data_IF_641512520275
#
_entry.id   IF_641512520275
#
_cell.length_a   1.000
_cell.length_b   1.000
_cell.length_c   1.000
_cell.angle_alpha   90.00
_cell.angle_beta   90.00
_cell.angle_gamma   90.00
#
_symmetry.space_group_name_H-M   'P 1'
#
loop_
_entity.id
_entity.type
_entity.pdbx_description
1 polymer ?
#
# COMPACT_ATOMS: atom_id res chain seq x y z
N UNK A 1 -13.25 1.31 19.19
CA UNK A 1 -13.09 0.64 18.03
C UNK A 1 -12.19 -0.08 18.07
N UNK A 2 -11.99 -1.43 17.81
CA UNK A 2 -10.83 -2.38 17.36
C UNK A 2 -10.51 -2.02 15.76
N UNK A 3 -9.77 -1.06 15.59
CA UNK A 3 -9.15 -0.63 14.36
C UNK A 3 -8.32 -2.19 13.68
N UNK A 4 -7.97 -3.09 14.27
CA UNK A 4 -7.47 -4.29 13.49
C UNK A 4 -8.86 -5.31 13.01
N UNK A 5 -9.77 -4.90 13.72
CA UNK A 5 -11.07 -5.93 13.68
C UNK A 5 -11.77 -5.43 12.14
N UNK A 6 -11.14 -5.54 10.92
CA UNK A 6 -11.69 -5.65 9.85
C UNK A 6 -12.74 -6.41 9.01
N UNK A 7 -13.83 -5.86 9.23
CA UNK A 7 -15.29 -6.05 8.04
C UNK A 7 -15.05 -5.55 6.94
N UNK A 8 -14.84 -5.36 5.97
CA UNK A 8 -14.36 -4.57 4.66
C UNK A 8 -15.13 -5.31 3.93
N UNK A 9 -15.75 -4.78 2.54
CA UNK A 9 -16.41 -5.14 1.91
C UNK A 9 -15.07 -5.42 0.81
N UNK A 10 -14.76 -6.06 -0.31
CA UNK A 10 -13.69 -6.10 -1.26
C UNK A 10 -13.30 -4.47 -1.80
N UNK A 11 -14.25 -4.11 -2.30
CA UNK A 11 -14.02 -2.96 -2.70
C UNK A 11 -13.55 -2.00 -1.85
N UNK A 12 -13.86 -1.98 -0.58
CA UNK A 12 -13.10 -1.42 0.83
C UNK A 12 -11.66 -1.91 0.64
N UNK A 13 -11.42 -3.03 0.55
CA UNK A 13 -9.72 -3.29 0.76
C UNK A 13 -8.90 -2.86 -0.60
N UNK A 14 -9.43 -3.32 -2.02
CA UNK A 14 -8.60 -2.37 -2.42
C UNK A 14 -8.61 -0.80 -2.78
N UNK A 15 -9.75 -0.28 -2.30
CA UNK A 15 -9.31 1.37 -1.98
C UNK A 15 -8.31 1.15 -1.16
N UNK A 16 -8.72 0.91 0.08
CA UNK A 16 -7.01 1.27 1.47
C UNK A 16 -6.26 0.53 0.93
N UNK A 17 -6.11 -0.63 0.08
CA UNK A 17 -4.42 -1.13 -1.00
C UNK A 17 -4.00 -0.25 -2.21
N UNK A 18 -4.39 0.43 -2.62
CA UNK A 18 -4.19 1.42 -3.88
C UNK A 18 -3.50 2.77 -2.60
N UNK A 19 -4.52 3.19 -2.06
CA UNK A 19 -3.80 4.40 -0.91
C UNK A 19 -2.86 4.43 -0.38
N UNK A 20 -2.47 2.69 0.25
CA UNK A 20 -1.54 2.25 0.93
C UNK A 20 -0.31 2.60 0.23
N UNK A 21 -0.02 2.34 -1.20
CA UNK A 21 0.59 1.93 -2.15
C UNK A 21 1.11 3.38 -2.80
N UNK A 22 -0.12 4.25 -2.64
CA UNK A 22 0.27 5.92 -3.25
C UNK A 22 -0.05 6.52 -1.94
N UNK A 23 0.54 6.33 -0.64
CA UNK A 23 0.27 6.66 0.82
C UNK A 23 0.31 8.34 0.99
N UNK A 24 1.18 9.13 -0.07
CA UNK A 24 1.64 10.16 0.03
C UNK A 24 1.11 10.93 -1.28
N UNK A 25 0.05 10.73 -1.97
CA UNK A 25 -0.31 11.09 -2.80
C UNK A 25 -1.90 11.22 -2.23
N UNK A 26 -2.43 12.68 -3.22
CA UNK A 26 -4.44 12.72 -3.38
C UNK A 26 -4.78 12.30 -4.49
N UNK A 27 -6.16 12.06 -4.31
CA UNK A 27 -6.87 11.42 -5.10
C UNK A 27 -8.37 12.14 -5.23
N UNK A 28 -8.90 12.12 -6.54
CA UNK A 28 -10.08 12.36 -6.74
C UNK A 28 -10.99 11.11 -7.09
N UNK A 29 -12.41 11.22 -6.83
CA UNK A 29 -13.32 10.18 -6.96
C UNK A 29 -13.08 9.67 -8.10
N UNK A 30 -12.82 10.28 -9.19
CA UNK A 30 -12.91 9.45 -10.76
C UNK A 30 -11.51 8.55 -10.96
N UNK A 31 -10.33 9.85 -10.10
CA UNK A 31 -9.21 8.67 -10.54
C UNK A 31 -9.48 7.48 -10.14
N UNK A 32 -9.68 7.07 -8.42
CA UNK A 32 -9.57 5.83 -7.92
C UNK A 32 -10.64 4.74 -8.67
N UNK A 33 -11.79 5.60 -9.09
CA UNK A 33 -12.85 4.86 -10.29
C UNK A 33 -12.43 4.30 -11.31
N UNK A 34 -11.42 5.14 -11.64
CA UNK A 34 -10.72 4.84 -12.99
C UNK A 34 -9.69 3.32 -12.55
N UNK A 35 -9.14 3.80 -11.55
CA UNK A 35 -8.00 2.85 -11.74
C UNK A 35 -8.53 1.62 -10.89
N UNK A 36 -9.64 1.51 -10.58
CA UNK A 36 -10.07 0.22 -9.77
C UNK A 36 -11.05 -0.19 -10.86
N UNK A 37 -11.06 0.36 -12.07
CA UNK A 37 -12.29 -0.13 -12.76
C UNK A 37 -13.70 -0.71 -12.23
N UNK A 38 -14.03 0.68 -11.48
CA UNK A 38 -15.47 0.41 -10.59
C UNK A 38 -16.25 1.53 -10.78
N UNK A 39 -17.62 1.79 -10.70
CA UNK A 39 -18.04 3.01 -10.50
C UNK A 39 -18.48 3.98 -9.49
N UNK A 40 -18.13 5.25 -9.98
CA UNK A 40 -17.62 6.76 -9.32
C UNK A 40 -18.65 6.45 -7.92
N UNK A 41 -20.19 5.96 -7.88
CA UNK A 41 -20.67 5.66 -7.09
C UNK A 41 -20.57 4.97 -6.09
N UNK A 42 -20.18 3.33 -6.59
CA UNK A 42 -19.46 2.81 -5.71
C UNK A 42 -18.78 3.43 -4.89
N UNK A 43 -17.22 3.86 -5.96
CA UNK A 43 -16.70 4.26 -4.96
C UNK A 43 -16.47 5.45 -3.77
N UNK A 44 -17.76 5.91 -3.95
CA UNK A 44 -18.04 6.95 -3.27
C UNK A 44 -18.79 6.22 -1.77
N UNK A 45 -19.43 5.21 -2.04
CA UNK A 45 -19.94 4.72 -0.88
C UNK A 45 -19.12 4.02 -0.15
N UNK A 46 -17.96 3.31 -0.38
CA UNK A 46 -16.94 2.77 0.03
C UNK A 46 -15.90 3.80 0.81
N UNK A 47 -15.96 4.93 0.35
CA UNK A 47 -15.01 6.03 0.90
C UNK A 47 -16.08 6.38 1.94
N UNK A 48 -16.86 7.03 2.09
CA UNK A 48 -17.78 6.95 3.49
C UNK A 48 -17.79 6.30 4.76
N UNK A 49 -17.58 4.59 4.50
CA UNK A 49 -17.06 4.04 5.19
C UNK A 49 -15.76 3.98 5.89
N UNK A 50 -14.85 4.11 5.14
CA UNK A 50 -13.39 4.23 5.21
C UNK A 50 -13.10 5.19 6.29
N UNK A 51 -13.46 6.89 5.83
CA UNK A 51 -13.85 7.88 6.51
C UNK A 51 -14.37 8.26 7.97
N UNK A 52 -15.50 7.33 8.59
CA UNK A 52 -15.99 7.00 9.72
C UNK A 52 -15.18 6.15 10.18
N UNK A 53 -14.24 5.47 9.45
CA UNK A 53 -13.48 4.04 10.39
C UNK A 53 -12.32 5.37 10.74
N UNK A 54 -11.91 6.80 10.26
CA UNK A 54 -10.77 6.96 10.34
C UNK A 54 -9.44 6.64 9.41
N UNK A 55 -10.05 6.02 8.34
CA UNK A 55 -8.49 5.38 7.96
C UNK A 55 -8.15 6.03 6.54
N UNK A 56 -9.01 7.29 6.13
CA UNK A 56 -8.92 8.21 5.08
C UNK A 56 -9.18 9.43 5.29
N UNK A 57 -8.45 10.41 4.70
CA UNK A 57 -9.25 11.74 5.21
C UNK A 57 -9.57 12.47 3.83
N UNK A 58 -10.94 12.96 3.63
CA UNK A 58 -11.64 13.58 2.87
C UNK A 58 -11.64 15.21 2.79
N UNK A 59 -10.82 15.71 1.83
CA UNK A 59 -11.12 17.24 2.10
C UNK A 59 -11.24 17.59 0.93
N UNK A 60 -12.64 18.82 1.11
CA UNK A 60 -13.35 19.82 -0.46
C UNK A 60 -12.61 20.79 -0.35
N UNK A 61 -12.28 20.58 -1.64
CA UNK A 61 -11.47 22.29 -1.93
C UNK A 61 -12.83 23.48 -1.73
N UNK A 62 -12.65 24.21 -1.14
CA UNK A 62 -13.48 25.71 -0.93
C UNK A 62 -13.86 26.56 -2.76
N UNK A 63 -12.50 26.34 -3.49
CA UNK A 63 -12.54 27.06 -4.55
C UNK A 63 -13.08 26.29 -5.84
N UNK A 64 -12.63 25.11 -6.13
CA UNK A 64 -13.10 24.05 -7.22
C UNK A 64 -13.45 23.07 -7.08
N UNK A 65 -14.51 23.01 -5.95
CA UNK A 65 -15.49 21.74 -5.90
C UNK A 65 -14.91 20.26 -6.07
N UNK A 66 -13.61 20.42 -6.15
CA UNK A 66 -12.37 19.19 -6.16
C UNK A 66 -12.73 18.45 -4.46
N UNK A 67 -12.85 16.89 -4.52
CA UNK A 67 -12.57 16.30 -3.24
C UNK A 67 -11.53 16.09 -3.65
N UNK A 68 -10.32 15.77 -2.35
CA UNK A 68 -9.21 15.26 -2.41
C UNK A 68 -9.37 14.14 -1.41
N UNK A 69 -8.86 12.75 -1.57
CA UNK A 69 -8.65 11.63 -0.81
C UNK A 69 -7.69 10.82 -0.86
N UNK A 70 -7.29 10.75 0.50
CA UNK A 70 -5.75 10.58 1.02
C UNK A 70 -5.95 9.76 2.29
N UNK A 71 -4.62 8.79 2.26
CA UNK A 71 -4.78 7.75 3.35
C UNK A 71 -4.74 8.76 4.99
N UNK A 72 -5.21 8.66 5.82
CA UNK A 72 -4.95 8.91 6.77
C UNK A 72 -3.64 8.96 7.93
N UNK A 73 -2.51 9.43 7.53
CA UNK A 73 -1.35 8.84 8.30
C UNK A 73 -1.09 9.72 9.91
N UNK A 74 -1.40 10.67 10.05
CA UNK A 74 -1.85 11.26 11.36
C UNK A 74 -2.47 10.08 12.11
N UNK A 75 -2.76 8.93 11.80
CA UNK A 75 -3.76 7.56 13.06
C UNK A 75 -2.36 6.45 12.92
N UNK A 76 -1.78 6.38 14.32
CA UNK A 76 -0.92 5.71 14.26
C UNK A 76 -1.55 3.71 13.75
N UNK A 77 -2.83 3.88 13.97
CA UNK A 77 -2.69 2.69 13.16
C UNK A 77 -3.19 2.58 11.99
N UNK A 78 -3.64 3.33 11.16
CA UNK A 78 -2.88 3.52 9.76
C UNK A 78 -1.32 2.94 9.38
N UNK A 79 -0.44 3.72 9.89
CA UNK A 79 0.79 2.61 9.70
C UNK A 79 0.98 1.23 9.79
N UNK A 80 0.30 0.97 11.32
CA UNK A 80 0.35 -0.32 11.17
C UNK A 80 -0.44 -1.39 10.18
N UNK A 81 -1.79 -0.93 9.46
CA UNK A 81 -2.37 -1.20 8.86
C UNK A 81 -1.71 -1.77 7.64
N UNK A 82 -0.52 -0.40 7.41
CA UNK A 82 -0.42 -0.07 6.22
C UNK A 82 0.92 -1.35 5.50
N UNK A 83 1.32 -1.05 7.36
CA UNK A 83 2.51 -2.28 7.76
C UNK A 83 2.07 -3.68 7.20
N UNK A 84 0.94 -4.10 7.20
CA UNK A 84 0.77 -5.58 6.98
C UNK A 84 0.07 -5.43 5.70
N UNK A 85 -0.52 -4.65 5.05
CA UNK A 85 -0.56 -4.25 3.85
C UNK A 85 0.76 -4.40 2.55
N UNK A 86 2.12 -3.82 3.17
CA UNK A 86 2.95 -3.78 2.54
C UNK A 86 3.90 -5.28 2.37
N UNK A 87 3.69 -5.98 3.84
CA UNK A 87 4.42 -7.32 3.58
C UNK A 87 3.33 -8.69 2.62
N UNK A 88 2.17 -8.26 2.98
CA UNK A 88 1.23 -9.12 2.10
C UNK A 88 1.47 -9.18 0.28
N UNK A 89 1.35 -7.61 -0.01
CA UNK A 89 1.96 -7.04 -0.90
C UNK A 89 3.38 -7.75 -1.46
N UNK A 90 4.17 -8.22 -0.46
CA UNK A 90 6.13 -8.43 -0.80
C UNK A 90 5.60 -10.16 -0.99
N UNK A 91 4.54 -10.89 -0.47
CA UNK A 91 4.25 -12.03 -0.64
C UNK A 91 3.41 -12.41 -2.06
N UNK A 92 2.69 -11.45 -2.31
CA UNK A 92 1.71 -11.74 -3.33
C UNK A 92 2.09 -11.22 -4.58
N UNK A 93 3.47 -11.07 -4.77
CA UNK A 93 4.14 -10.44 -5.81
C UNK A 93 5.17 -11.52 -6.26
N UNK A 94 5.57 -13.24 -5.49
CA UNK A 94 6.43 -13.36 -5.54
C UNK A 94 7.69 -13.69 -5.28
N UNK A 95 7.50 -12.20 -4.76
CA UNK A 95 9.35 -11.89 -4.28
C UNK A 95 10.04 -12.85 -3.54
N UNK A 96 9.43 -13.08 -2.20
CA UNK A 96 9.88 -14.10 -1.26
C UNK A 96 10.23 -15.40 -2.28
N UNK A 97 9.70 -15.96 -2.62
CA UNK A 97 9.62 -17.15 -3.70
C UNK A 97 11.41 -17.12 -4.51
N UNK A 98 10.99 -16.31 -5.24
CA UNK A 98 11.96 -15.99 -6.08
C UNK A 98 13.57 -15.99 -5.24
N UNK A 99 13.58 -15.13 -4.04
CA UNK A 99 14.79 -14.43 -3.35
C UNK A 99 15.48 -16.17 -2.64
N UNK A 100 13.87 -16.61 -1.79
CA UNK A 100 14.77 -18.23 -1.22
C UNK A 100 15.13 -19.27 -2.07
N UNK A 101 14.41 -18.50 -3.82
CA UNK A 101 14.96 -20.21 -4.61
C UNK A 101 16.59 -19.11 -5.39
N UNK A 102 16.98 -17.77 -5.16
CA UNK A 102 18.19 -17.64 -5.79
C UNK A 102 19.41 -18.28 -4.06
N UNK A 103 18.65 -17.86 -3.08
CA UNK A 103 19.53 -17.77 -2.05
C UNK A 103 19.12 -18.82 -0.73
N UNK A 104 19.17 -20.24 -1.24
CA UNK A 104 18.57 -21.33 -0.26
C UNK A 104 19.12 -21.51 0.81
N UNK A 105 19.09 -21.49 1.82
CA UNK A 105 19.31 -21.69 3.49
C UNK A 105 19.81 -20.23 4.14
N UNK A 106 19.49 -18.80 2.94
CA UNK A 106 19.77 -18.09 3.67
C UNK A 106 18.75 -17.23 4.63
N UNK A 107 19.19 -16.07 5.61
CA UNK A 107 18.35 -15.38 6.14
C UNK A 107 18.08 -14.06 5.21
N UNK A 108 16.60 -13.95 4.88
CA UNK A 108 15.81 -13.21 4.40
C UNK A 108 15.50 -11.67 5.14
N UNK A 109 15.73 -10.47 5.22
CA UNK A 109 15.45 -9.73 6.42
C UNK A 109 14.92 -8.36 5.69
N UNK A 110 13.21 -8.37 5.34
CA UNK A 110 12.93 -6.56 4.94
C UNK A 110 13.05 -5.83 6.39
N UNK A 111 13.45 -4.57 5.82
CA UNK A 111 14.05 -3.47 6.62
C UNK A 111 13.44 -2.18 5.85
N UNK A 112 13.64 -1.16 6.89
CA UNK A 112 13.77 0.20 6.31
C UNK A 112 12.29 0.35 6.41
N UNK A 113 12.23 1.94 5.57
CA UNK A 113 10.47 2.50 5.95
C UNK A 113 9.45 1.43 5.28
N UNK A 114 9.23 0.98 4.47
CA UNK A 114 8.33 -0.31 3.98
C UNK A 114 7.90 -1.65 5.06
N UNK A 115 9.20 -1.63 5.42
CA UNK A 115 8.80 -2.78 6.68
C UNK A 115 8.15 -2.27 8.02
N UNK A 116 8.34 -0.67 8.12
CA UNK A 116 7.97 0.13 9.27
C UNK A 116 6.24 0.35 9.05
N UNK A 117 5.78 0.58 7.41
CA UNK A 117 4.47 0.92 6.96
C UNK A 117 4.61 2.81 7.02
N UNK A 118 5.88 3.25 6.60
CA UNK A 118 6.27 4.28 7.21
C UNK A 118 6.63 5.41 5.66
N UNK A 119 6.91 4.12 4.47
CA UNK A 119 7.35 4.27 3.25
C UNK A 119 6.14 5.51 2.69
N UNK A 120 6.67 6.22 1.35
CA UNK A 120 5.95 6.56 0.31
C UNK A 120 5.84 6.02 -1.12
N UNK A 121 5.18 6.80 -1.68
CA UNK A 121 5.27 5.84 -3.40
C UNK A 121 6.66 5.56 -3.84
N UNK A 122 7.50 6.98 -3.44
CA UNK A 122 8.81 6.58 -4.34
C UNK A 122 9.95 5.88 -3.01
N UNK A 123 9.75 5.19 -2.31
CA UNK A 123 9.99 5.15 -1.45
C UNK A 123 10.76 3.68 -1.60
N UNK A 124 12.18 3.12 -1.55
CA UNK A 124 12.38 1.89 -2.08
C UNK A 124 12.36 0.84 -1.10
N UNK A 125 12.62 -0.98 -1.32
CA UNK A 125 11.80 -1.71 -0.56
C UNK A 125 13.22 -2.17 -0.30
N UNK A 126 13.77 -2.22 0.90
CA UNK A 126 14.98 -2.41 1.42
C UNK A 126 15.14 -4.42 2.07
N UNK A 127 16.18 -5.29 1.41
CA UNK A 127 16.09 -6.09 1.82
C UNK A 127 17.37 -7.01 2.09
N UNK A 128 17.63 -7.07 3.44
CA UNK A 128 18.74 -8.03 3.04
C UNK A 128 18.84 -9.34 3.53
N UNK A 129 19.95 -10.00 2.74
CA UNK A 129 20.60 -11.23 2.63
C UNK A 129 21.91 -11.93 3.17
N UNK A 130 21.34 -12.52 4.24
CA UNK A 130 22.69 -12.92 5.46
C UNK A 130 23.03 -14.43 4.98
N UNK A 131 23.89 -14.45 4.64
CA UNK A 131 24.66 -15.95 4.85
C UNK A 131 25.11 -16.58 3.17
N UNK A 132 25.17 -15.53 2.50
CA UNK A 132 25.14 -15.91 0.80
C UNK A 132 26.54 -15.08 0.42
N UNK A 133 27.30 -15.75 -0.42
CA UNK A 133 28.06 -15.12 -1.36
C UNK A 133 27.39 -13.93 -2.19
N UNK A 134 27.74 -12.97 -2.73
CA UNK A 134 27.26 -12.28 -3.61
C UNK A 134 26.56 -12.07 -4.83
N UNK A 135 25.40 -12.29 -5.16
CA UNK A 135 24.91 -12.19 -6.50
C UNK A 135 24.27 -11.35 -7.24
N UNK A 136 24.50 -10.87 -8.57
CA UNK A 136 23.31 -9.84 -8.92
C UNK A 136 21.74 -10.39 -9.45
N UNK A 137 20.88 -9.41 -8.61
CA UNK A 137 19.52 -9.78 -9.13
C UNK A 137 18.84 -8.59 -9.90
N UNK A 138 17.96 -9.49 -10.90
CA UNK A 138 17.12 -8.23 -11.65
C UNK A 138 15.55 -8.65 -10.81
N UNK A 139 15.48 -7.08 -10.52
CA UNK A 139 14.31 -7.41 -9.53
C UNK A 139 13.22 -6.15 -10.54
N UNK A 140 13.90 -6.27 -11.40
CA UNK A 140 13.12 -4.72 -12.32
C UNK A 140 11.22 -5.04 -12.57
N UNK A 141 10.78 -6.33 -12.39
CA UNK A 141 9.53 -7.38 -12.50
C UNK A 141 8.99 -7.02 -11.33
N UNK A 142 9.59 -6.38 -10.05
CA UNK A 142 8.84 -6.15 -9.19
C UNK A 142 8.80 -4.99 -8.81
N UNK A 143 9.23 -3.92 -9.32
CA UNK A 143 9.27 -2.37 -9.37
C UNK A 143 7.73 -2.29 -9.64
N UNK A 144 7.31 -2.48 -10.64
CA UNK A 144 5.75 -2.71 -11.19
C UNK A 144 4.65 -3.09 -10.57
N UNK A 145 4.69 -4.30 -9.46
CA UNK A 145 3.81 -4.33 -8.65
C UNK A 145 3.59 -3.92 -7.18
N UNK A 146 4.89 -3.59 -6.92
CA UNK A 146 4.67 -3.52 -5.30
C UNK A 146 5.18 -1.50 -5.24
N UNK A 147 4.54 -0.94 -6.95
CA UNK A 147 4.26 0.23 -6.90
C UNK A 147 5.93 1.36 -6.81
N UNK A 148 6.96 0.90 -6.64
CA UNK A 148 8.16 1.40 -6.95
C UNK A 148 8.44 1.79 -8.50
N UNK A 149 9.20 2.70 -8.79
CA UNK A 149 9.42 3.05 -9.80
C UNK A 149 10.86 2.87 -10.31
N UNK A 150 11.71 2.54 -9.40
CA UNK A 150 13.09 2.78 -9.83
C UNK A 150 13.17 1.03 -9.15
#
# INVERSE_FOLDING_TARGET
>A
MDAYKQEWTRLQNEIFRFLCIKSDQDFNLRGISKFLDVSPTAVSKALKQLEEKKLIKIEKSKVMNLMSIKLNRDNYSIIELKRTENLKLIYESNLVDFVENKFPGCTIILFGSYSRGEDIYSSDIDIAIIGSKEKDLNLSKYNKFLGGTK
#
